data_IF_401062337687
#
_entry.id   IF_401062337687
#
_cell.length_a   1.000
_cell.length_b   1.000
_cell.length_c   1.000
_cell.angle_alpha   90.00
_cell.angle_beta   90.00
_cell.angle_gamma   90.00
#
_symmetry.space_group_name_H-M   'P 1'
#
loop_
_entity.id
_entity.type
_entity.pdbx_description
1 polymer ?
#
# COMPACT_ATOMS: atom_id res chain seq x y z
N UNK A 1 7.49 -10.36 -14.90
CA UNK A 1 9.18 -10.31 -15.65
C UNK A 1 9.83 -9.02 -15.76
N UNK A 2 10.85 -10.10 -15.15
CA UNK A 2 11.95 -9.28 -14.21
C UNK A 2 13.47 -9.53 -15.14
N UNK A 3 14.08 -7.86 -15.23
CA UNK A 3 14.93 -8.02 -16.61
C UNK A 3 16.25 -7.59 -15.10
N UNK A 4 17.28 -8.11 -15.61
CA UNK A 4 18.80 -8.01 -15.01
C UNK A 4 20.18 -7.12 -15.58
N UNK A 5 19.97 -6.74 -15.18
CA UNK A 5 21.88 -5.78 -16.10
C UNK A 5 22.24 -6.67 -15.93
N UNK A 6 23.35 -7.61 -15.20
CA UNK A 6 24.53 -8.71 -15.14
C UNK A 6 23.50 -9.79 -14.38
N UNK A 7 24.28 -10.82 -13.74
CA UNK A 7 23.78 -11.58 -13.48
C UNK A 7 23.64 -11.51 -12.00
N UNK A 8 22.97 -11.90 -10.62
CA UNK A 8 22.87 -11.73 -9.46
C UNK A 8 22.08 -12.95 -9.01
N UNK A 9 23.02 -13.58 -8.38
CA UNK A 9 23.06 -15.57 -7.92
C UNK A 9 22.34 -16.32 -8.30
N UNK A 10 21.21 -16.58 -8.60
CA UNK A 10 20.84 -17.54 -9.13
C UNK A 10 19.79 -17.20 -10.41
N UNK A 11 19.93 -15.34 -10.65
CA UNK A 11 19.19 -15.16 -11.59
C UNK A 11 20.05 -14.63 -13.17
N UNK A 12 19.49 -14.77 -13.84
CA UNK A 12 20.52 -14.70 -15.17
C UNK A 12 20.59 -13.09 -15.37
N UNK A 13 21.57 -12.54 -16.13
CA UNK A 13 21.50 -11.35 -17.04
C UNK A 13 20.09 -11.67 -18.35
N UNK A 14 19.62 -10.00 -18.66
CA UNK A 14 18.66 -10.21 -19.37
C UNK A 14 16.90 -10.48 -18.43
N UNK A 15 15.98 -10.89 -19.49
CA UNK A 15 14.22 -11.21 -19.04
C UNK A 15 14.56 -12.00 -18.64
N UNK A 16 13.44 -12.60 -17.70
CA UNK A 16 13.37 -13.88 -17.27
C UNK A 16 11.91 -13.61 -16.13
N UNK A 17 11.14 -14.67 -16.24
CA UNK A 17 10.03 -14.88 -15.33
C UNK A 17 10.22 -15.58 -14.24
N UNK A 18 10.04 -14.51 -13.29
CA UNK A 18 10.25 -14.41 -11.55
C UNK A 18 8.60 -14.63 -11.35
N UNK A 19 8.02 -15.94 -10.50
CA UNK A 19 6.60 -15.87 -10.14
C UNK A 19 7.29 -15.81 -8.50
N UNK A 20 6.06 -14.42 -8.00
CA UNK A 20 6.11 -14.15 -7.18
C UNK A 20 4.82 -14.48 -6.45
N UNK A 21 4.67 -14.99 -5.03
CA UNK A 21 3.53 -15.31 -4.49
C UNK A 21 2.85 -14.22 -4.53
N UNK A 22 1.23 -14.27 -4.87
CA UNK A 22 0.43 -13.47 -4.38
C UNK A 22 0.85 -12.79 -2.94
N UNK A 23 0.72 -11.71 -2.61
CA UNK A 23 1.22 -11.34 -1.11
C UNK A 23 -0.24 -11.53 -0.87
N UNK A 24 -0.43 -12.30 -0.12
CA UNK A 24 -2.12 -12.27 1.41
C UNK A 24 -2.06 -11.41 2.27
N UNK A 25 -2.90 -10.82 2.81
CA UNK A 25 -3.69 -10.39 3.85
C UNK A 25 -2.97 -8.99 3.82
N UNK A 26 -2.67 -8.34 3.16
CA UNK A 26 -2.13 -6.88 2.90
C UNK A 26 -3.26 -6.21 3.40
N UNK A 27 -4.72 -6.17 3.39
CA UNK A 27 -5.64 -5.81 4.40
C UNK A 27 -6.60 -6.34 5.62
N UNK A 28 -5.79 -7.54 5.64
CA UNK A 28 -6.29 -8.42 6.97
C UNK A 28 -5.87 -7.35 7.91
N UNK A 29 -5.50 -6.25 8.43
CA UNK A 29 -5.29 -5.63 9.58
C UNK A 29 -6.28 -4.19 9.75
N UNK A 30 -6.37 -3.79 8.06
CA UNK A 30 -7.61 -2.80 8.08
C UNK A 30 -8.75 -3.71 8.77
N UNK A 31 -8.99 -4.29 7.84
CA UNK A 31 -10.73 -5.48 8.28
C UNK A 31 -10.67 -5.84 10.05
N UNK A 32 -9.55 -5.86 10.50
CA UNK A 32 -9.87 -6.54 11.58
C UNK A 32 -9.87 -5.17 12.92
N UNK A 33 -9.26 -4.04 12.11
CA UNK A 33 -9.20 -2.55 12.67
C UNK A 33 -10.76 -2.10 12.54
N UNK A 34 -11.53 -2.26 11.34
CA UNK A 34 -13.01 -1.91 11.05
C UNK A 34 -13.74 -2.66 11.79
N UNK A 35 -13.37 -3.68 11.80
CA UNK A 35 -14.23 -4.84 12.84
C UNK A 35 -14.39 -4.24 14.35
N UNK A 36 -13.11 -4.30 14.99
CA UNK A 36 -12.74 -3.29 16.37
C UNK A 36 -14.22 -2.33 16.56
N UNK A 37 -14.07 -1.19 15.55
CA UNK A 37 -14.42 0.03 15.55
C UNK A 37 -16.28 -0.70 15.34
N UNK A 38 -16.32 -1.19 14.86
CA UNK A 38 -18.09 -1.88 14.74
C UNK A 38 -18.65 -2.17 15.65
N UNK A 39 -17.88 -2.67 16.46
CA UNK A 39 -17.87 -3.61 17.89
C UNK A 39 -17.88 -2.64 19.15
N UNK A 40 -17.44 -1.10 18.99
CA UNK A 40 -17.10 -0.02 19.29
C UNK A 40 -16.27 -0.49 20.94
N UNK A 41 -15.41 -1.47 20.28
CA UNK A 41 -13.97 -1.69 21.13
C UNK A 41 -12.78 -0.17 20.72
N UNK A 42 -12.73 0.13 19.61
CA UNK A 42 -12.26 1.30 19.40
C UNK A 42 -13.07 2.48 18.67
N UNK A 43 -12.17 3.87 18.56
CA UNK A 43 -12.61 4.57 18.04
C UNK A 43 -12.20 4.60 16.38
N UNK A 44 -12.56 5.54 15.25
CA UNK A 44 -11.69 5.49 13.99
C UNK A 44 -10.56 6.38 14.35
N UNK A 45 -9.31 6.14 13.85
CA UNK A 45 -8.25 6.81 14.30
C UNK A 45 -8.21 8.02 13.32
N UNK A 46 -9.42 8.33 12.49
CA UNK A 46 -8.99 9.25 10.86
C UNK A 46 -10.31 9.89 11.39
N UNK A 47 -10.85 11.03 10.97
CA UNK A 47 -11.99 11.84 10.88
C UNK A 47 -12.15 11.88 9.69
N UNK A 48 -13.47 12.72 9.25
CA UNK A 48 -13.35 13.62 7.76
C UNK A 48 -12.32 14.53 7.42
N UNK A 49 -11.99 15.34 8.63
CA UNK A 49 -11.57 16.36 8.62
C UNK A 49 -9.49 15.85 8.22
N UNK A 50 -9.24 14.74 9.15
CA UNK A 50 -7.70 14.13 8.47
C UNK A 50 -8.04 14.34 7.12
N UNK A 51 -8.98 13.36 6.30
CA UNK A 51 -9.28 13.12 5.15
C UNK A 51 -8.79 14.33 4.22
N UNK A 52 -9.64 15.45 4.40
CA UNK A 52 -9.56 16.40 3.88
C UNK A 52 -8.52 17.29 3.53
N UNK A 53 -7.47 17.32 4.96
CA UNK A 53 -5.81 17.96 5.15
C UNK A 53 -5.31 17.12 4.25
N UNK A 54 -5.28 15.76 4.27
CA UNK A 54 -4.50 15.11 3.31
C UNK A 54 -4.57 15.54 1.54
N UNK A 55 -6.14 15.45 1.42
CA UNK A 55 -6.38 15.56 0.22
C UNK A 55 -5.92 16.83 -0.18
N UNK A 56 -6.14 17.64 0.42
CA UNK A 56 -5.34 19.05 0.32
C UNK A 56 -4.08 19.31 -0.17
N UNK A 57 -3.48 18.81 1.08
CA UNK A 57 -1.88 18.85 1.02
C UNK A 57 -1.44 18.21 -0.37
N UNK A 58 -1.69 16.93 -1.48
CA UNK A 58 -1.65 16.38 -2.25
C UNK A 58 -1.96 17.27 -3.68
N UNK A 59 -3.14 18.06 -3.13
CA UNK A 59 -3.04 19.01 -4.08
C UNK A 59 -2.52 20.33 -4.33
N UNK A 60 -2.13 20.42 -3.64
CA UNK A 60 -1.01 21.89 -3.25
C UNK A 60 -0.01 21.57 -3.80
N UNK A 61 0.39 20.28 -3.45
CA UNK A 61 2.28 19.38 -4.23
C UNK A 61 2.28 19.40 -5.66
N UNK A 62 0.99 18.61 -5.96
CA UNK A 62 0.62 18.79 -7.46
C UNK A 62 0.77 20.41 -8.21
N UNK A 63 0.51 21.04 -7.41
CA UNK A 63 -0.17 22.80 -8.22
C UNK A 63 -0.94 22.96 -8.88
N UNK A 64 -2.12 22.09 -8.34
CA UNK A 64 -3.79 21.81 -8.92
C UNK A 64 -4.24 23.02 -7.52
N UNK A 65 -3.84 23.19 -6.58
CA UNK A 65 -4.49 24.24 -5.16
C UNK A 65 -3.14 25.38 -5.29
#
# INVERSE_FOLDING_TARGET
RLGLDRERGKFKKGYQDVAFEKPTGRYDAEFLDLAQVIRGEKLLDWDSKHDIATHEAILRASGVL
#
